data_IF_804543896237
#
_entry.id   IF_804543896237
#
_cell.length_a   1.000
_cell.length_b   1.000
_cell.length_c   1.000
_cell.angle_alpha   90.00
_cell.angle_beta   90.00
_cell.angle_gamma   90.00
#
_symmetry.space_group_name_H-M   'P 1'
#
loop_
_entity.id
_entity.type
_entity.pdbx_description
1 polymer ?
#
# COMPACT_ATOMS: atom_id res chain seq x y z
N UNK A 1 -17.40 -3.74 -24.90
CA UNK A 1 -15.87 -3.09 -24.52
C UNK A 1 -15.85 -3.20 -23.38
N UNK A 2 -15.20 -4.39 -22.62
CA UNK A 2 -14.59 -5.01 -21.00
C UNK A 2 -13.28 -5.53 -21.21
N UNK A 3 -12.28 -4.91 -21.98
CA UNK A 3 -10.66 -5.65 -21.83
C UNK A 3 -10.25 -5.26 -21.23
N UNK A 4 -10.23 -4.25 -20.03
CA UNK A 4 -9.54 -3.06 -19.64
C UNK A 4 -9.29 -3.46 -18.33
N UNK A 5 -9.87 -4.41 -17.40
CA UNK A 5 -10.55 -5.03 -15.69
C UNK A 5 -9.17 -5.86 -15.71
N UNK A 6 -8.02 -6.57 -16.50
CA UNK A 6 -7.21 -7.70 -16.04
C UNK A 6 -5.76 -6.89 -15.62
N UNK A 7 -5.77 -5.61 -15.67
CA UNK A 7 -4.07 -4.89 -15.16
C UNK A 7 -4.24 -4.18 -14.65
N UNK A 8 -5.06 -3.76 -13.45
CA UNK A 8 -5.33 -2.47 -12.14
C UNK A 8 -5.48 -3.08 -11.09
N UNK A 9 -5.40 -2.52 -10.05
CA UNK A 9 -5.17 -3.33 -9.01
C UNK A 9 -5.39 -2.02 -7.73
N UNK A 10 -6.32 -1.80 -6.87
CA UNK A 10 -6.65 -1.05 -5.54
C UNK A 10 -6.38 -0.98 -4.68
N UNK A 11 -5.00 -0.07 -4.65
CA UNK A 11 -4.32 -0.04 -3.84
C UNK A 11 -4.09 1.28 -2.89
N UNK A 12 -3.63 0.93 -1.82
CA UNK A 12 -3.24 2.04 -0.42
C UNK A 12 -2.26 2.05 -0.63
N UNK A 13 -1.93 3.46 -0.46
CA UNK A 13 -0.52 3.62 -0.71
C UNK A 13 -0.66 5.16 0.80
N UNK A 14 0.53 5.28 1.11
CA UNK A 14 0.79 6.71 1.67
C UNK A 14 1.68 7.56 0.92
N UNK A 15 1.19 8.46 0.49
CA UNK A 15 2.11 9.48 -0.41
C UNK A 15 2.69 10.43 0.86
N UNK A 16 4.32 10.30 1.08
CA UNK A 16 4.67 11.09 2.10
C UNK A 16 5.56 11.93 1.40
N UNK A 17 5.35 12.91 0.94
CA UNK A 17 6.10 14.40 0.17
C UNK A 17 5.52 15.10 1.22
N UNK A 18 5.98 16.44 1.66
CA UNK A 18 5.75 17.63 2.89
C UNK A 18 4.63 18.18 2.46
N UNK A 19 4.17 18.08 1.10
CA UNK A 19 3.31 19.07 0.37
C UNK A 19 1.45 18.27 0.16
N UNK A 20 1.61 16.60 0.54
CA UNK A 20 0.15 16.18 1.46
C UNK A 20 0.48 16.00 2.95
N UNK A 21 1.76 15.79 3.72
CA UNK A 21 2.13 15.96 4.87
C UNK A 21 1.67 16.50 5.39
N UNK A 22 2.20 17.83 5.28
CA UNK A 22 2.06 19.42 6.38
C UNK A 22 0.78 19.64 6.57
N UNK A 23 0.30 20.09 5.40
CA UNK A 23 -1.56 20.63 5.08
C UNK A 23 -2.23 19.37 5.88
N UNK A 24 -2.04 18.46 6.05
CA UNK A 24 -2.69 17.07 6.50
C UNK A 24 -2.51 17.13 8.17
N UNK A 25 -1.39 17.14 8.50
CA UNK A 25 -1.04 17.17 9.92
C UNK A 25 -1.75 18.94 10.34
N UNK A 26 -1.79 19.94 9.88
CA UNK A 26 -1.99 20.97 10.22
C UNK A 26 -3.74 20.88 10.33
N UNK A 27 -4.24 20.57 9.55
CA UNK A 27 -5.69 20.14 9.68
C UNK A 27 -6.61 19.32 10.46
N UNK A 28 -5.70 18.37 10.86
CA UNK A 28 -5.56 17.33 11.70
C UNK A 28 -5.76 17.49 13.08
N UNK A 29 -5.25 18.81 13.76
CA UNK A 29 -5.29 19.34 14.55
C UNK A 29 -6.67 19.86 15.26
N UNK A 30 -7.36 20.22 14.26
CA UNK A 30 -8.53 20.60 14.24
C UNK A 30 -9.87 19.96 13.86
N UNK A 31 -9.32 18.86 12.95
CA UNK A 31 -10.47 17.95 12.45
C UNK A 31 -9.72 16.73 11.59
N UNK A 32 -9.63 15.82 13.13
CA UNK A 32 -9.17 14.16 12.65
C UNK A 32 -9.60 13.53 11.38
N UNK A 33 -10.53 13.71 10.57
CA UNK A 33 -10.83 13.18 9.48
C UNK A 33 -10.34 14.18 8.19
N UNK A 34 -9.38 14.58 8.46
CA UNK A 34 -8.21 14.87 7.53
C UNK A 34 -7.53 14.13 6.92
N UNK A 35 -7.04 12.67 7.44
CA UNK A 35 -5.78 12.12 7.42
C UNK A 35 -6.56 11.11 6.71
N UNK A 36 -8.56 11.51 6.14
CA UNK A 36 -8.84 10.51 5.63
C UNK A 36 -9.23 10.73 4.33
N UNK A 37 -9.30 12.29 4.32
CA UNK A 37 -9.71 13.27 3.35
C UNK A 37 -8.92 12.82 1.71
N UNK A 38 -9.44 13.03 0.82
CA UNK A 38 -8.88 12.88 -0.79
C UNK A 38 -7.53 13.36 -0.97
N UNK A 39 -7.32 14.62 -0.14
CA UNK A 39 -5.69 15.22 -0.12
C UNK A 39 -5.00 14.50 0.70
N UNK A 40 -5.32 13.74 1.90
CA UNK A 40 -4.23 13.22 2.88
C UNK A 40 -3.33 12.24 2.09
N UNK A 41 -2.18 11.91 2.95
CA UNK A 41 -1.39 10.97 2.48
C UNK A 41 -1.43 9.61 2.28
N UNK A 42 -2.78 9.48 3.00
CA UNK A 42 -3.46 7.98 2.45
C UNK A 42 -4.28 7.89 1.47
N UNK A 43 -4.27 7.23 0.22
CA UNK A 43 -4.61 7.65 -1.18
C UNK A 43 -4.57 6.16 -1.13
N UNK A 44 -5.95 6.09 -1.87
CA UNK A 44 -6.71 4.34 -2.45
C UNK A 44 -6.58 4.51 -3.90
N UNK A 45 -5.69 3.98 -4.87
CA UNK A 45 -5.44 4.39 -6.03
C UNK A 45 -5.77 3.05 -7.41
N UNK A 46 -6.26 3.01 -8.34
CA UNK A 46 -6.28 1.72 -8.93
C UNK A 46 -5.19 2.16 -10.00
N UNK A 47 -3.79 1.13 -9.58
CA UNK A 47 -2.74 1.24 -9.80
C UNK A 47 -2.35 0.07 -11.18
N UNK A 48 -1.66 0.22 -11.72
CA UNK A 48 -1.61 -1.07 -12.95
C UNK A 48 -0.60 -2.48 -12.30
N UNK A 49 -0.85 -3.37 -12.48
CA UNK A 49 -0.14 -4.58 -12.11
C UNK A 49 1.04 -4.08 -12.36
N UNK A 50 2.45 -4.34 -11.65
CA UNK A 50 3.44 -4.82 -11.76
C UNK A 50 3.73 -6.29 -11.80
N UNK A 51 5.15 -6.53 -13.05
CA UNK A 51 5.30 -7.85 -12.88
C UNK A 51 6.60 -8.22 -11.62
N UNK A 52 5.89 -9.49 -11.87
CA UNK A 52 7.24 -10.05 -10.44
C UNK A 52 8.69 -9.61 -9.84
N UNK A 53 8.90 -9.06 -8.79
CA UNK A 53 10.03 -8.43 -8.72
C UNK A 53 11.01 -9.01 -8.68
N UNK A 54 11.05 -10.74 -8.54
CA UNK A 54 12.15 -11.84 -9.03
C UNK A 54 11.30 -13.25 -9.25
N UNK A 55 12.24 -14.10 -9.71
CA UNK A 55 12.09 -15.56 -10.14
C UNK A 55 11.11 -16.14 -8.79
N UNK A 56 11.88 -15.84 -7.82
CA UNK A 56 11.45 -16.77 -6.42
C UNK A 56 10.53 -16.10 -5.97
N UNK A 57 9.11 -15.07 -6.58
CA UNK A 57 8.04 -14.60 -5.97
C UNK A 57 7.22 -14.91 -6.17
N UNK A 58 6.33 -14.79 -5.29
CA UNK A 58 4.36 -14.73 -5.99
C UNK A 58 3.71 -13.80 -5.54
N UNK A 59 2.55 -14.03 -6.65
CA UNK A 59 1.63 -12.62 -6.90
C UNK A 59 0.22 -13.54 -5.70
N UNK A 60 -0.03 -12.86 -4.74
CA UNK A 60 -0.86 -12.95 -3.79
C UNK A 60 -1.93 -11.82 -4.48
N UNK A 61 -3.47 -12.87 -4.35
CA UNK A 61 -4.81 -11.85 -4.75
C UNK A 61 -5.09 -11.79 -3.30
N UNK A 62 -4.95 -10.45 -3.05
CA UNK A 62 -5.07 -10.80 -0.94
C UNK A 62 -7.08 -10.75 -1.29
N UNK A 63 -7.67 -11.24 -0.66
CA UNK A 63 -8.54 -12.05 0.19
C UNK A 63 -9.34 -11.05 1.17
N UNK A 64 -7.94 -10.68 2.35
CA UNK A 64 -8.33 -10.08 3.33
C UNK A 64 -7.39 -9.11 3.55
N UNK A 65 -7.23 -8.04 4.32
CA UNK A 65 -6.48 -7.48 5.08
C UNK A 65 -6.37 -6.79 6.27
N UNK A 66 -6.05 -7.16 7.30
CA UNK A 66 -6.18 -6.94 8.61
C UNK A 66 -5.41 -5.33 8.79
N UNK A 67 -6.00 -4.60 9.89
CA UNK A 67 -5.59 -3.06 10.07
C UNK A 67 -4.43 -2.52 11.27
N UNK A 68 -3.36 -2.73 11.32
CA UNK A 68 -2.65 -2.61 12.36
C UNK A 68 -2.06 -1.68 12.97
N UNK A 69 -1.74 -1.42 14.88
CA UNK A 69 -1.49 -0.40 15.11
C UNK A 69 -0.66 0.63 14.55
N UNK A 70 0.48 0.21 13.66
CA UNK A 70 1.55 0.92 12.89
C UNK A 70 0.85 1.31 11.88
N UNK A 71 0.25 0.62 11.19
CA UNK A 71 -0.86 1.35 9.98
C UNK A 71 -1.35 2.73 10.22
N UNK A 72 -2.06 2.73 11.46
CA UNK A 72 -2.53 3.87 11.79
C UNK A 72 -1.22 4.94 12.53
N UNK A 73 -0.26 4.55 13.06
CA UNK A 73 0.65 5.23 13.33
C UNK A 73 1.32 5.69 11.73
N UNK A 74 1.53 5.29 11.10
CA UNK A 74 1.91 5.63 9.36
C UNK A 74 1.41 6.86 8.68
N UNK A 75 -0.44 6.30 9.09
CA UNK A 75 -1.40 7.24 8.77
C UNK A 75 -1.40 8.38 9.01
N UNK A 76 -1.18 8.62 11.04
CA UNK A 76 -1.97 9.93 11.20
C UNK A 76 -0.35 10.24 11.31
N UNK A 77 1.07 9.84 10.55
CA UNK A 77 2.36 10.32 10.87
C UNK A 77 2.57 10.59 12.17
N UNK A 78 2.42 9.93 13.24
CA UNK A 78 3.03 9.97 14.67
C UNK A 78 4.41 9.52 15.14
N UNK A 79 5.37 9.56 14.00
CA UNK A 79 6.31 9.13 14.20
C UNK A 79 7.18 10.77 14.18
N UNK A 80 7.97 10.89 15.27
CA UNK A 80 9.50 11.49 15.29
C UNK A 80 10.05 12.13 13.96
N UNK A 81 9.55 13.12 12.87
CA UNK A 81 10.35 13.32 12.27
C UNK A 81 11.75 13.57 12.19
N UNK A 82 11.97 13.89 13.05
CA UNK A 82 13.55 13.61 13.03
C UNK A 82 14.59 12.41 12.69
N UNK A 83 13.30 11.20 12.93
CA UNK A 83 14.06 9.87 12.59
C UNK A 83 12.99 9.04 11.86
N UNK A 84 11.78 9.42 11.45
CA UNK A 84 10.97 9.59 10.28
C UNK A 84 11.23 9.79 9.17
N UNK A 85 10.22 8.74 7.84
CA UNK A 85 11.17 8.83 6.58
C UNK A 85 11.69 9.87 5.72
N UNK A 86 11.19 10.81 6.36
CA UNK A 86 11.62 12.34 5.80
C UNK A 86 13.28 12.25 5.28
N UNK A 87 13.87 11.08 5.97
CA UNK A 87 15.63 10.68 6.45
C UNK A 87 15.92 10.52 4.76
N UNK A 88 14.97 9.39 4.22
CA UNK A 88 15.77 8.53 3.14
C UNK A 88 15.17 9.26 1.83
N UNK A 89 16.20 9.87 1.58
CA UNK A 89 15.82 10.69 -0.04
C UNK A 89 15.39 9.61 -1.09
N UNK A 90 14.39 9.56 -1.53
CA UNK A 90 13.92 8.87 -2.58
C UNK A 90 12.68 8.23 -2.26
N UNK A 91 12.36 7.96 -1.07
CA UNK A 91 11.10 7.33 -0.79
C UNK A 91 10.14 7.97 0.01
N UNK A 92 9.23 8.19 -1.51
CA UNK A 92 8.50 8.87 -1.53
C UNK A 92 6.85 8.08 -1.28
N UNK A 93 6.96 6.61 -1.30
CA UNK A 93 5.81 6.38 -1.48
C UNK A 93 6.00 5.10 0.10
N UNK A 94 4.69 4.74 0.32
CA UNK A 94 5.34 3.79 1.22
C UNK A 94 3.40 2.67 1.18
N UNK A 95 3.32 1.53 1.40
CA UNK A 95 2.65 0.60 0.82
C UNK A 95 2.14 -0.33 2.48
N UNK A 96 0.70 0.37 2.91
CA UNK A 96 0.34 -0.50 4.28
C UNK A 96 -0.34 -1.32 4.40
N UNK A 97 0.04 -2.57 5.23
CA UNK A 97 -1.11 -3.29 5.31
C UNK A 97 0.37 -5.05 5.29
N UNK A 98 0.75 -5.30 6.41
CA UNK A 98 1.10 -6.57 6.51
C UNK A 98 0.56 -7.96 7.09
N UNK A 99 -0.56 -7.60 7.13
CA UNK A 99 -1.25 -8.36 7.60
C UNK A 99 -2.71 -8.77 6.85
N UNK A 100 -2.07 -10.05 6.19
CA UNK A 100 -2.72 -10.23 4.26
C UNK A 100 -2.93 -11.93 4.38
N UNK A 101 -4.18 -12.02 3.84
CA UNK A 101 -4.38 -13.55 3.57
C UNK A 101 -5.13 -13.23 1.95
N UNK A 102 -4.94 -14.58 1.29
CA UNK A 102 -5.17 -14.50 0.04
C UNK A 102 -4.02 -15.90 -0.77
N UNK A 103 -4.72 -15.86 -2.10
CA UNK A 103 -4.87 -16.67 -2.57
C UNK A 103 -3.23 -16.40 -4.04
N UNK A 104 -2.75 -17.45 -4.16
CA UNK A 104 -1.34 -17.56 -4.87
C UNK A 104 -2.22 -17.48 -6.46
N UNK A 105 -1.71 -16.42 -7.01
CA UNK A 105 -1.92 -16.39 -8.85
C UNK A 105 -0.96 -16.54 -9.75
N UNK A 106 0.24 -16.10 -9.32
CA UNK A 106 1.38 -16.22 -10.03
C UNK A 106 2.04 -16.78 -9.27
N UNK A 107 3.04 -17.72 -9.65
CA UNK A 107 4.11 -18.19 -9.20
C UNK A 107 5.08 -17.81 -10.62
N UNK A 108 7.11 -17.22 -10.03
CA UNK A 108 8.27 -17.29 -10.58
C UNK A 108 8.61 -18.99 -10.83
N UNK A 109 9.41 -18.44 -11.61
CA UNK A 109 10.01 -19.95 -11.76
C UNK A 109 11.04 -20.38 -11.21
N UNK A 110 11.64 -19.77 -10.10
CA UNK A 110 11.98 -20.99 -9.14
C UNK A 110 11.41 -21.28 -7.93
N UNK A 111 10.41 -20.67 -7.97
CA UNK A 111 9.23 -21.26 -6.61
C UNK A 111 9.39 -22.43 -6.62
N UNK A 112 9.67 -23.27 -5.74
CA UNK A 112 9.21 -25.00 -5.47
C UNK A 112 8.28 -25.24 -4.98
N UNK A 113 7.71 -24.66 -4.29
CA UNK A 113 6.66 -25.09 -2.93
C UNK A 113 5.24 -24.35 -3.03
N UNK A 114 5.25 -23.34 -3.43
CA UNK A 114 3.65 -22.94 -3.80
C UNK A 114 3.25 -22.57 -4.86
N UNK A 115 2.22 -23.01 -5.48
CA UNK A 115 1.24 -23.12 -6.75
C UNK A 115 0.43 -22.33 -6.03
N UNK A 116 -0.23 -22.06 -7.91
CA UNK A 116 -1.14 -21.13 -8.45
C UNK A 116 -2.60 -21.79 -7.60
N UNK A 117 -3.33 -21.19 -7.03
CA UNK A 117 -4.69 -22.11 -6.13
C UNK A 117 -5.73 -21.57 -7.27
N UNK A 118 -6.39 -23.37 -7.96
CA UNK A 118 -7.06 -23.43 -9.51
C UNK A 118 -8.28 -23.92 -8.10
N UNK A 119 -9.45 -23.02 -7.67
CA UNK A 119 -10.35 -23.20 -7.49
C UNK A 119 -11.27 -23.59 -8.63
N UNK A 120 -12.25 -24.46 -8.74
CA UNK A 120 -12.72 -24.55 -9.85
C UNK A 120 -13.85 -24.23 -10.26
#
# INVERSE_FOLDING_TARGET
MLKAREGAMWTSTLELNPSHVIPTKLLGLIWRGAYFSSFAPLQVQNLPRQPLPASNWVRVRNSLAGICGSDLQLIFVDGDYSVAPAALPNHNRSYPGHEVVGEVIEVGDDVRHLHVVRIW
#
